data_IF_959470449183
#
_entry.id   IF_959470449183
#
_cell.length_a   1.000
_cell.length_b   1.000
_cell.length_c   1.000
_cell.angle_alpha   90.00
_cell.angle_beta   90.00
_cell.angle_gamma   90.00
#
_symmetry.space_group_name_H-M   'P 1'
#
loop_
_entity.id
_entity.type
_entity.pdbx_description
1 polymer ?
#
# COMPACT_ATOMS: atom_id res chain seq x y z
N UNK A 1 46.74 -11.28 3.59
CA UNK A 1 47.47 -11.71 2.94
C UNK A 1 48.44 -12.79 4.00
N UNK A 2 48.20 -12.52 5.50
CA UNK A 2 48.29 -13.43 6.70
C UNK A 2 47.80 -14.70 6.50
N UNK A 3 46.29 -14.36 6.74
CA UNK A 3 45.50 -15.40 6.80
C UNK A 3 45.60 -16.27 5.37
N UNK A 4 45.73 -15.86 4.36
CA UNK A 4 45.64 -16.29 3.10
C UNK A 4 47.18 -16.72 2.71
N UNK A 5 48.10 -16.57 3.35
CA UNK A 5 49.53 -17.64 3.55
C UNK A 5 49.06 -18.78 4.65
N UNK A 6 48.73 -18.09 5.89
CA UNK A 6 48.31 -19.46 6.84
C UNK A 6 47.15 -20.48 5.80
N UNK A 7 46.50 -19.95 4.61
CA UNK A 7 45.58 -20.62 4.50
C UNK A 7 46.13 -21.91 3.80
N UNK A 8 47.01 -21.20 2.87
CA UNK A 8 47.81 -21.96 1.66
C UNK A 8 49.07 -22.73 2.32
N UNK A 9 49.32 -22.25 3.28
CA UNK A 9 50.58 -23.21 4.28
C UNK A 9 49.66 -24.57 4.70
N UNK A 10 48.97 -24.15 5.47
CA UNK A 10 48.14 -25.36 6.07
C UNK A 10 47.14 -25.89 4.97
N UNK A 11 46.98 -25.86 3.79
CA UNK A 11 46.87 -26.99 2.75
C UNK A 11 48.24 -27.77 2.42
N UNK A 12 49.28 -27.51 2.63
CA UNK A 12 50.28 -28.27 2.41
C UNK A 12 51.17 -28.91 3.40
N UNK A 13 50.85 -28.38 4.72
CA UNK A 13 52.03 -28.96 5.86
C UNK A 13 50.75 -29.46 7.13
N UNK A 14 49.46 -29.28 6.93
CA UNK A 14 48.30 -30.14 8.29
C UNK A 14 48.76 -31.66 8.08
N UNK A 15 49.21 -32.27 7.65
CA UNK A 15 49.67 -34.10 7.46
C UNK A 15 50.99 -33.58 8.02
N UNK A 16 51.61 -32.81 8.01
CA UNK A 16 53.04 -33.10 8.64
C UNK A 16 54.00 -32.28 9.59
N UNK A 17 53.06 -31.04 9.72
CA UNK A 17 53.28 -30.56 11.17
C UNK A 17 51.71 -29.84 11.70
N UNK A 18 51.09 -30.71 12.27
CA UNK A 18 50.07 -30.08 13.06
C UNK A 18 50.05 -28.89 13.77
N UNK A 19 49.12 -27.67 13.90
CA UNK A 19 49.29 -27.10 14.91
C UNK A 19 48.07 -26.59 15.20
N UNK A 20 47.84 -25.79 16.77
CA UNK A 20 46.55 -25.94 17.22
C UNK A 20 45.84 -24.90 16.29
N UNK A 21 46.15 -23.89 16.38
CA UNK A 21 45.36 -22.61 15.88
C UNK A 21 45.70 -22.82 13.88
N UNK A 22 45.34 -22.31 12.68
CA UNK A 22 45.14 -22.49 12.03
C UNK A 22 46.34 -21.06 11.23
N UNK A 23 46.11 -20.18 11.71
CA UNK A 23 46.93 -18.84 12.05
C UNK A 23 48.70 -19.03 11.80
N UNK A 24 48.77 -19.87 12.83
CA UNK A 24 50.31 -20.45 13.58
C UNK A 24 51.00 -21.49 11.60
N UNK A 25 50.36 -21.32 10.82
CA UNK A 25 51.17 -21.84 9.69
C UNK A 25 51.82 -20.46 9.29
N UNK A 26 51.37 -19.14 9.57
CA UNK A 26 52.00 -18.03 9.04
C UNK A 26 53.15 -17.36 9.69
N UNK A 27 53.18 -18.05 10.80
CA UNK A 27 54.15 -17.63 11.94
C UNK A 27 55.25 -17.41 11.43
N UNK A 28 55.64 -18.47 10.68
CA UNK A 28 57.71 -18.41 9.93
C UNK A 28 57.70 -17.34 9.11
N UNK A 29 56.83 -16.88 8.27
CA UNK A 29 56.70 -15.79 7.04
C UNK A 29 56.54 -14.72 7.95
N UNK A 30 55.92 -14.05 9.03
CA UNK A 30 54.86 -12.80 9.55
C UNK A 30 55.44 -12.23 10.98
N UNK A 31 56.25 -13.63 11.83
CA UNK A 31 56.14 -13.34 12.91
C UNK A 31 55.13 -13.76 13.97
N UNK A 32 55.19 -13.86 15.06
CA UNK A 32 54.36 -14.04 16.33
C UNK A 32 53.28 -13.19 16.60
N UNK A 33 53.93 -12.00 16.83
CA UNK A 33 53.60 -10.66 16.98
C UNK A 33 52.34 -10.19 16.28
N UNK A 34 52.25 -10.48 14.20
CA UNK A 34 51.33 -10.19 13.49
C UNK A 34 50.43 -11.30 13.72
N UNK A 35 50.79 -12.30 13.75
CA UNK A 35 49.96 -13.98 13.65
C UNK A 35 48.68 -13.35 15.48
N UNK A 36 49.24 -13.06 16.20
CA UNK A 36 48.22 -12.75 17.23
C UNK A 36 47.37 -11.84 17.54
N UNK A 37 48.19 -10.49 16.55
CA UNK A 37 47.48 -9.29 16.29
C UNK A 37 46.17 -9.81 15.20
N UNK A 38 46.45 -10.45 14.88
CA UNK A 38 45.60 -11.07 13.59
C UNK A 38 44.55 -11.96 13.93
N UNK A 39 44.71 -12.82 14.92
CA UNK A 39 43.87 -13.35 15.58
C UNK A 39 43.00 -12.57 16.09
N UNK A 40 43.47 -11.75 17.17
CA UNK A 40 42.68 -10.71 17.86
C UNK A 40 41.47 -9.88 17.11
N UNK A 41 42.08 -9.40 15.86
CA UNK A 41 40.97 -8.61 14.65
C UNK A 41 40.34 -9.35 14.33
N UNK A 42 40.37 -11.02 14.33
CA UNK A 42 39.34 -11.90 13.49
C UNK A 42 38.47 -12.37 14.97
N UNK A 43 38.78 -12.16 15.91
CA UNK A 43 37.71 -12.52 17.56
C UNK A 43 36.84 -10.82 17.68
N UNK A 44 37.54 -10.30 17.40
CA UNK A 44 36.35 -8.97 17.49
C UNK A 44 35.65 -8.77 15.98
N UNK A 45 36.44 -9.46 14.49
CA UNK A 45 35.38 -9.56 13.55
C UNK A 45 33.99 -10.26 13.98
N UNK A 46 34.30 -11.36 14.31
CA UNK A 46 33.18 -12.03 14.91
C UNK A 46 32.12 -11.53 16.03
N UNK A 47 32.36 -10.60 17.10
CA UNK A 47 31.69 -9.90 17.73
C UNK A 47 30.98 -9.06 17.04
N UNK A 48 31.62 -8.51 15.81
CA UNK A 48 30.61 -7.66 15.20
C UNK A 48 29.78 -8.22 13.20
N UNK A 49 29.57 -9.56 13.63
CA UNK A 49 28.63 -9.98 12.53
C UNK A 49 27.18 -9.34 12.47
N UNK A 50 26.78 -9.63 14.56
CA UNK A 50 25.67 -8.89 14.36
C UNK A 50 25.23 -7.18 13.61
N UNK A 51 25.87 -6.55 13.60
CA UNK A 51 25.89 -5.31 13.35
C UNK A 51 25.74 -4.67 11.94
N UNK A 52 26.65 -5.55 11.40
CA UNK A 52 25.42 -5.57 9.26
C UNK A 52 23.89 -5.89 9.95
N UNK A 53 23.42 -6.88 10.22
CA UNK A 53 22.14 -7.22 10.51
C UNK A 53 21.29 -6.03 11.30
N UNK A 54 21.61 -5.53 12.48
CA UNK A 54 21.36 -4.46 12.84
C UNK A 54 20.84 -3.18 11.82
N UNK A 55 22.19 -2.89 11.32
CA UNK A 55 21.32 -1.48 9.93
C UNK A 55 21.20 -1.81 9.22
N UNK A 56 21.09 -3.39 8.55
CA UNK A 56 20.14 -3.63 7.77
C UNK A 56 18.20 -3.87 8.08
N UNK A 57 18.38 -3.95 9.53
CA UNK A 57 16.83 -3.75 10.01
C UNK A 57 16.18 -2.19 10.39
N UNK A 58 17.29 -1.33 10.59
CA UNK A 58 17.41 0.15 11.20
C UNK A 58 17.08 0.51 9.77
N UNK A 59 17.30 0.47 8.60
CA UNK A 59 17.29 1.05 7.06
C UNK A 59 15.83 0.73 6.71
N UNK A 60 15.49 -0.31 7.11
CA UNK A 60 13.93 -1.04 6.89
C UNK A 60 13.10 0.64 7.10
N UNK A 61 13.17 1.13 8.25
CA UNK A 61 12.33 2.50 8.62
C UNK A 61 12.14 3.43 7.73
N UNK A 62 13.17 3.83 6.65
CA UNK A 62 13.00 4.50 5.68
C UNK A 62 12.09 4.19 4.48
N UNK A 63 12.21 3.03 3.97
CA UNK A 63 12.11 2.78 2.91
C UNK A 63 10.33 1.82 3.18
N UNK A 64 10.30 0.26 3.80
CA UNK A 64 9.04 -0.56 4.12
C UNK A 64 7.97 0.12 5.13
N UNK A 65 8.47 0.67 6.21
CA UNK A 65 7.67 1.38 7.00
C UNK A 65 7.33 2.85 6.72
N UNK A 66 7.57 3.04 6.05
CA UNK A 66 7.26 4.77 4.51
C UNK A 66 6.44 3.58 3.78
N UNK A 67 6.77 2.68 3.26
CA UNK A 67 5.63 2.12 2.18
C UNK A 67 3.93 1.77 3.12
N UNK A 68 4.55 1.39 4.20
CA UNK A 68 3.44 0.79 5.58
C UNK A 68 2.65 2.15 5.13
N UNK A 69 3.21 2.88 5.74
CA UNK A 69 2.54 4.46 5.95
C UNK A 69 1.65 5.16 4.65
N UNK A 70 2.34 4.95 3.76
CA UNK A 70 1.33 5.38 2.67
C UNK A 70 -0.27 4.43 3.12
N UNK A 71 0.19 3.63 2.92
CA UNK A 71 -1.63 2.98 3.40
C UNK A 71 -2.41 2.87 5.02
N UNK A 72 -2.05 3.77 5.78
CA UNK A 72 -2.30 4.39 6.32
C UNK A 72 -2.92 5.45 6.62
N UNK A 73 -3.94 6.14 7.51
CA UNK A 73 -4.35 7.70 7.64
C UNK A 73 -3.08 8.15 8.28
N UNK A 74 -2.99 9.40 7.37
CA UNK A 74 -1.91 10.31 8.35
C UNK A 74 -2.54 11.43 8.84
N UNK A 75 -3.98 11.56 9.16
CA UNK A 75 -4.37 13.12 9.64
C UNK A 75 -4.63 12.91 10.91
N UNK A 76 -4.05 13.97 11.63
CA UNK A 76 -4.00 14.14 12.91
C UNK A 76 -4.94 15.50 13.23
N UNK A 77 -5.70 15.43 12.78
CA UNK A 77 -7.13 16.71 12.65
C UNK A 77 -6.59 17.77 12.63
N UNK A 78 -4.94 18.52 13.06
CA UNK A 78 -5.06 19.83 12.74
C UNK A 78 -3.76 19.61 11.40
N UNK A 79 -3.02 18.37 10.96
CA UNK A 79 -2.37 18.50 10.49
C UNK A 79 -2.31 17.04 9.20
N UNK A 80 -2.23 16.80 8.37
CA UNK A 80 -1.88 15.54 8.02
C UNK A 80 -0.31 15.47 7.76
N UNK A 81 0.38 14.02 8.27
CA UNK A 81 1.76 13.86 8.04
C UNK A 81 1.83 13.19 6.54
N UNK A 82 2.54 13.53 6.29
CA UNK A 82 3.12 12.43 4.71
C UNK A 82 4.18 11.49 5.08
N UNK A 83 3.88 10.09 4.46
CA UNK A 83 4.56 9.12 4.97
C UNK A 83 6.31 9.46 5.16
N UNK A 84 6.59 10.14 3.84
CA UNK A 84 8.21 10.33 4.32
C UNK A 84 8.60 11.10 5.08
N UNK A 85 8.16 12.13 5.84
CA UNK A 85 7.90 13.26 7.58
C UNK A 85 8.20 12.18 8.52
N UNK A 86 7.26 10.79 8.34
CA UNK A 86 7.53 9.87 9.93
C UNK A 86 8.81 9.71 9.72
N UNK A 87 10.13 9.66 8.74
CA UNK A 87 11.49 9.97 9.42
C UNK A 87 12.35 10.90 10.20
N UNK A 88 11.18 12.04 10.47
CA UNK A 88 11.65 12.93 11.17
C UNK A 88 11.63 12.39 12.70
N UNK A 89 11.25 11.58 13.00
CA UNK A 89 10.68 11.09 14.33
C UNK A 89 12.13 10.43 14.99
N UNK A 90 12.88 9.84 13.95
CA UNK A 90 14.09 9.13 14.68
C UNK A 90 14.84 10.17 14.92
N UNK A 91 15.72 11.19 14.36
CA UNK A 91 16.75 11.70 15.06
C UNK A 91 15.62 12.87 16.08
N UNK A 92 14.39 13.33 15.95
CA UNK A 92 13.57 13.43 17.15
C UNK A 92 13.68 12.57 18.67
N UNK A 93 13.59 11.51 18.27
CA UNK A 93 13.82 10.82 19.06
C UNK A 93 15.32 10.36 19.69
N UNK A 94 16.19 10.43 18.85
CA UNK A 94 17.62 10.59 19.27
C UNK A 94 18.22 11.51 20.23
N UNK A 95 17.69 12.72 19.86
CA UNK A 95 18.14 13.79 20.60
C UNK A 95 17.28 13.87 22.07
N UNK A 96 16.08 13.71 22.06
CA UNK A 96 15.07 13.26 23.09
C UNK A 96 15.67 11.68 24.51
N UNK A 97 16.22 10.96 23.49
CA UNK A 97 16.59 10.05 24.01
C UNK A 97 18.00 9.97 24.60
N UNK A 98 19.03 10.53 24.15
CA UNK A 98 20.60 10.30 24.39
C UNK A 98 20.35 10.98 25.85
N UNK A 99 20.10 12.45 26.14
CA UNK A 99 20.10 12.91 27.59
C UNK A 99 19.12 12.09 28.70
N UNK A 100 18.04 11.32 28.04
CA UNK A 100 17.06 10.12 29.02
C UNK A 100 18.08 9.12 29.44
N UNK A 101 18.86 8.49 28.26
CA UNK A 101 19.72 7.50 28.70
C UNK A 101 20.49 7.54 29.53
N UNK A 102 21.42 9.29 29.59
CA UNK A 102 22.12 9.25 30.65
C UNK A 102 21.68 9.60 31.53
N UNK A 103 20.49 10.55 32.22
CA UNK A 103 19.90 10.97 33.29
C UNK A 103 19.47 9.66 34.16
N UNK A 104 18.46 8.75 33.00
CA UNK A 104 17.40 7.70 33.90
C UNK A 104 17.58 6.13 33.20
N UNK A 105 17.85 5.63 32.19
CA UNK A 105 18.34 4.73 31.70
C UNK A 105 18.93 4.23 32.56
N UNK A 106 20.23 4.52 32.12
CA UNK A 106 21.71 3.89 32.31
C UNK A 106 21.88 3.84 33.73
N UNK A 107 21.43 4.80 34.76
CA UNK A 107 21.33 4.09 36.42
C UNK A 107 20.07 3.35 36.68
N UNK A 108 19.02 3.16 36.12
CA UNK A 108 18.48 1.94 36.31
C UNK A 108 18.97 0.56 35.50
N UNK A 109 19.38 0.32 34.92
CA UNK A 109 19.68 -0.72 34.24
C UNK A 109 21.03 -0.93 34.90
N UNK A 110 21.69 -0.13 35.37
CA UNK A 110 22.50 -0.43 36.60
C UNK A 110 22.39 -1.20 37.47
N UNK A 111 20.87 -0.56 38.13
CA UNK A 111 20.35 -1.71 39.24
C UNK A 111 20.26 -3.10 39.28
N UNK A 112 19.59 -3.01 37.63
CA UNK A 112 19.38 -4.52 37.36
C UNK A 112 20.81 -5.08 36.97
N UNK A 113 21.48 -4.95 36.94
CA UNK A 113 23.29 -5.38 36.57
C UNK A 113 23.63 -5.39 35.38
N UNK A 114 22.73 -4.62 34.50
CA UNK A 114 23.60 -4.52 33.15
C UNK A 114 24.53 -3.38 33.03
N UNK A 115 25.71 -3.55 32.63
CA UNK A 115 26.19 -2.21 33.26
C UNK A 115 27.64 -2.25 31.71
N UNK A 116 27.65 -3.78 31.03
CA UNK A 116 28.81 -3.63 30.33
C UNK A 116 28.67 -3.21 29.09
N UNK A 117 29.37 -2.72 28.08
CA UNK A 117 28.80 -2.17 26.92
C UNK A 117 28.18 -3.13 25.90
N UNK A 118 28.56 -4.43 25.92
CA UNK A 118 27.77 -5.44 25.12
C UNK A 118 26.64 -6.32 25.34
N UNK A 119 26.09 -6.33 27.02
CA UNK A 119 24.85 -5.78 27.26
C UNK A 119 24.02 -5.34 27.03
N UNK A 120 23.74 -3.50 26.95
CA UNK A 120 23.63 -2.65 26.33
C UNK A 120 23.30 -2.67 24.58
N UNK A 121 24.42 -3.27 23.76
CA UNK A 121 24.08 -3.75 22.80
C UNK A 121 22.79 -4.69 22.24
N UNK A 122 23.21 -5.85 23.12
CA UNK A 122 21.96 -7.18 23.06
C UNK A 122 20.61 -6.41 23.20
N UNK A 123 20.35 -5.90 24.23
CA UNK A 123 19.20 -5.19 24.51
C UNK A 123 18.97 -4.29 23.66
N UNK A 124 19.65 -3.57 22.85
CA UNK A 124 19.26 -3.24 21.73
C UNK A 124 18.63 -3.67 20.21
N UNK A 125 18.85 -4.34 20.47
CA UNK A 125 19.00 -5.61 19.46
C UNK A 125 17.49 -6.46 19.66
N UNK A 126 17.25 -6.60 21.14
CA UNK A 126 15.77 -6.81 21.70
C UNK A 126 14.98 -6.07 21.42
N UNK A 127 15.12 -4.81 21.41
CA UNK A 127 13.83 -4.08 21.07
C UNK A 127 13.86 -4.15 19.74
N UNK A 128 14.99 -4.02 19.11
CA UNK A 128 14.91 -3.95 17.38
C UNK A 128 14.29 -4.98 17.33
N UNK A 129 14.26 -6.12 17.56
CA UNK A 129 13.12 -7.55 17.16
C UNK A 129 11.72 -7.18 17.37
N UNK A 130 11.91 -6.48 19.30
CA UNK A 130 10.22 -6.25 19.09
C UNK A 130 10.00 -5.16 18.42
N UNK A 131 10.16 -4.35 18.01
CA UNK A 131 10.02 -3.06 16.73
C UNK A 131 8.84 -3.94 15.72
N UNK A 132 9.68 -4.90 15.31
CA UNK A 132 9.38 -5.49 13.95
C UNK A 132 8.31 -6.42 14.49
N UNK A 133 7.96 -6.99 15.32
CA UNK A 133 6.89 -7.70 15.94
C UNK A 133 5.67 -6.50 15.67
N UNK A 134 6.03 -5.19 16.12
CA UNK A 134 5.12 -4.43 16.44
C UNK A 134 4.70 -3.50 15.18
N UNK A 135 5.54 -3.43 14.16
CA UNK A 135 5.43 -3.63 12.63
C UNK A 135 4.41 -4.44 11.45
N UNK A 136 4.86 -5.92 12.22
CA UNK A 136 4.12 -6.44 11.51
C UNK A 136 2.57 -6.98 11.77
N UNK A 137 2.47 -6.54 13.30
CA UNK A 137 0.86 -6.67 14.02
C UNK A 137 0.00 -5.49 13.32
N UNK A 138 0.69 -3.97 12.92
CA UNK A 138 0.19 -3.11 12.59
C UNK A 138 0.09 -3.97 10.51
N UNK A 139 0.64 -4.22 10.25
CA UNK A 139 0.72 -4.63 9.15
C UNK A 139 -0.29 -5.77 8.77
N UNK A 140 -0.68 -6.26 9.65
CA UNK A 140 -1.84 -7.71 9.47
C UNK A 140 -3.60 -6.68 9.51
N UNK A 141 -3.05 -5.91 10.48
CA UNK A 141 -4.45 -5.00 10.21
C UNK A 141 -4.43 -4.31 9.34
N UNK A 142 -3.45 -3.98 8.69
CA UNK A 142 -3.70 -3.03 6.94
C UNK A 142 -3.69 -4.01 6.46
N UNK A 143 -4.05 -5.27 6.35
CA UNK A 143 -4.26 -5.99 5.57
C UNK A 143 -5.54 -6.23 5.60
N UNK A 144 -6.55 -6.55 6.31
CA UNK A 144 -8.04 -5.78 6.20
C UNK A 144 -8.71 -5.05 4.95
N UNK A 145 -7.85 -3.86 5.04
CA UNK A 145 -8.30 -3.17 4.75
C UNK A 145 -7.32 -2.97 2.77
N UNK A 146 -7.17 -3.77 2.69
CA UNK A 146 -6.67 -4.07 1.25
C UNK A 146 -7.59 -4.09 0.54
N UNK A 147 -7.50 -3.45 -1.35
CA UNK A 147 -8.37 -3.91 -1.78
C UNK A 147 -7.98 -5.49 -2.37
N UNK A 148 -8.74 -6.12 -2.34
CA UNK A 148 -8.96 -7.98 -2.57
C UNK A 148 -8.70 -7.65 -4.46
N UNK A 149 -7.25 -8.01 -4.98
CA UNK A 149 -7.27 -7.87 -6.70
C UNK A 149 -7.15 -9.43 -6.64
N UNK A 150 -8.11 -9.84 -8.20
CA UNK A 150 -8.52 -11.03 -8.46
C UNK A 150 -7.01 -11.41 -9.21
N UNK A 151 -7.19 -12.77 -9.00
CA UNK A 151 -5.72 -13.59 -9.12
C UNK A 151 -6.08 -14.41 -10.81
N UNK A 152 -4.96 -15.37 -11.15
CA UNK A 152 -5.32 -15.98 -11.87
C UNK A 152 -6.44 -16.69 -11.87
N UNK A 153 -7.57 -17.04 -12.72
CA UNK A 153 -8.85 -18.22 -12.46
C UNK A 153 -9.65 -17.01 -11.89
N UNK A 154 -9.45 -15.71 -11.02
CA UNK A 154 -10.31 -14.88 -10.63
C UNK A 154 -11.32 -13.69 -11.47
N UNK A 155 -12.53 -13.02 -10.93
CA UNK A 155 -12.62 -12.14 -11.72
C UNK A 155 -13.53 -11.59 -10.40
N UNK A 156 -13.83 -9.81 -10.76
CA UNK A 156 -14.64 -9.23 -9.74
C UNK A 156 -15.41 -8.07 -10.81
N UNK A 157 -17.04 -8.44 -10.00
CA UNK A 157 -18.17 -7.80 -10.53
C UNK A 157 -19.06 -6.96 -9.95
N UNK A 158 -18.72 -5.42 -10.43
CA UNK A 158 -19.47 -4.64 -8.93
C UNK A 158 -20.74 -3.67 -10.34
N UNK A 159 -21.70 -4.28 -9.71
CA UNK A 159 -23.16 -3.36 -10.22
C UNK A 159 -23.41 -2.35 -9.70
N UNK A 160 -23.80 -0.65 -10.32
CA UNK A 160 -24.36 0.07 -9.14
C UNK A 160 -25.49 0.69 -10.10
N UNK A 161 -26.20 0.77 -9.24
CA UNK A 161 -27.73 1.27 -9.74
C UNK A 161 -27.51 2.57 -9.22
N UNK A 162 -27.31 3.60 -10.61
CA UNK A 162 -27.82 5.05 -10.97
C UNK A 162 -29.30 5.21 -10.86
N UNK A 163 -30.23 4.63 -10.60
CA UNK A 163 -31.47 4.85 -10.71
C UNK A 163 -32.28 5.36 -9.08
N UNK A 164 -32.93 6.15 -9.05
CA UNK A 164 -33.69 5.80 -7.38
C UNK A 164 -34.84 4.96 -7.55
N UNK A 165 -34.57 4.04 -7.98
CA UNK A 165 -35.65 2.46 -8.08
C UNK A 165 -34.93 1.27 -7.82
N UNK A 166 -35.61 0.30 -7.31
CA UNK A 166 -35.29 -1.09 -7.24
C UNK A 166 -35.48 -1.74 -8.59
N UNK A 167 -34.72 -2.70 -8.44
CA UNK A 167 -34.31 -3.88 -9.38
C UNK A 167 -33.70 -4.85 -8.92
N UNK A 168 -34.55 -5.60 -9.45
CA UNK A 168 -34.93 -7.74 -9.07
C UNK A 168 -34.29 -7.97 -10.65
N UNK A 169 -32.86 -8.95 -10.20
CA UNK A 169 -31.88 -9.08 -11.07
C UNK A 169 -32.39 -10.61 -10.96
N UNK A 170 -32.28 -11.02 -12.08
CA UNK A 170 -32.34 -12.92 -12.21
C UNK A 170 -30.77 -12.67 -12.88
N UNK A 171 -30.01 -13.76 -12.61
CA UNK A 171 -29.10 -13.78 -13.06
C UNK A 171 -28.50 -15.13 -12.98
N UNK A 172 -27.13 -15.80 -13.98
CA UNK A 172 -26.77 -17.02 -14.14
C UNK A 172 -25.10 -16.84 -13.72
N UNK A 173 -25.48 -16.17 -12.46
CA UNK A 173 -24.20 -15.75 -11.67
C UNK A 173 -24.11 -17.00 -10.63
N UNK A 174 -23.15 -17.66 -10.48
CA UNK A 174 -22.71 -18.93 -9.29
C UNK A 174 -23.37 -17.86 -8.01
N UNK A 175 -24.32 -18.72 -7.47
CA UNK A 175 -24.14 -18.17 -5.88
C UNK A 175 -25.77 -17.07 -6.19
N UNK A 176 -25.70 -16.35 -6.98
CA UNK A 176 -26.14 -15.25 -7.13
C UNK A 176 -27.53 -15.30 -8.29
N UNK A 177 -28.47 -16.12 -8.27
CA UNK A 177 -29.38 -16.29 -9.54
C UNK A 177 -30.46 -15.33 -9.47
N UNK A 178 -31.12 -14.46 -8.25
CA UNK A 178 -31.71 -13.63 -7.89
C UNK A 178 -31.70 -13.07 -6.67
N UNK A 179 -31.04 -11.53 -6.89
CA UNK A 179 -30.91 -10.41 -6.29
C UNK A 179 -31.16 -9.42 -6.39
N UNK A 180 -31.78 -8.67 -5.07
CA UNK A 180 -32.44 -7.35 -5.41
C UNK A 180 -31.46 -6.16 -5.48
N UNK A 181 -31.23 -5.11 -6.26
CA UNK A 181 -30.94 -4.17 -6.22
C UNK A 181 -30.53 -3.03 -5.85
N UNK A 182 -30.98 -2.67 -4.66
CA UNK A 182 -31.63 -1.43 -4.04
C UNK A 182 -31.28 0.05 -4.94
N UNK A 183 -32.06 0.94 -4.70
CA UNK A 183 -31.84 2.32 -5.27
C UNK A 183 -30.57 2.98 -4.93
N UNK A 184 -30.07 3.46 -5.65
CA UNK A 184 -28.16 3.76 -5.20
C UNK A 184 -27.44 2.92 -4.64
N UNK A 185 -28.00 2.00 -4.89
CA UNK A 185 -26.64 1.01 -4.30
C UNK A 185 -26.02 0.17 -5.45
N UNK A 186 -25.61 -0.82 -4.63
CA UNK A 186 -24.34 -1.40 -5.74
C UNK A 186 -24.27 -3.04 -5.14
N UNK A 187 -24.03 -3.60 -6.18
CA UNK A 187 -24.30 -5.39 -6.09
C UNK A 187 -22.60 -5.85 -5.99
N UNK A 188 -21.97 -6.37 -5.59
CA UNK A 188 -20.63 -6.96 -5.39
C UNK A 188 -20.15 -8.46 -5.50
N UNK A 189 -19.08 -8.89 -6.00
CA UNK A 189 -19.19 -10.16 -5.94
C UNK A 189 -17.77 -9.88 -6.32
N UNK A 190 -16.23 -10.19 -5.33
CA UNK A 190 -15.15 -10.58 -5.44
C UNK A 190 -14.10 -11.41 -5.87
N UNK A 191 -15.25 -12.91 -6.16
CA UNK A 191 -14.24 -14.46 -5.89
C UNK A 191 -15.43 -14.79 -6.98
N UNK A 192 -15.22 -14.47 -8.58
CA UNK A 192 -16.08 -14.65 -9.47
C UNK A 192 -14.93 -15.46 -10.60
N UNK A 193 -15.29 -17.09 -10.51
CA UNK A 193 -14.23 -18.06 -10.96
C UNK A 193 -14.37 -17.84 -12.34
N UNK A 194 -13.35 -16.91 -13.20
CA UNK A 194 -13.38 -16.82 -14.63
C UNK A 194 -12.26 -17.45 -15.26
N UNK A 195 -12.07 -18.19 -16.43
CA UNK A 195 -10.66 -18.43 -17.21
C UNK A 195 -10.54 -18.05 -18.30
N UNK A 196 -9.81 -16.75 -18.89
CA UNK A 196 -10.02 -15.75 -19.88
C UNK A 196 -11.09 -14.57 -19.85
N UNK A 197 -12.53 -15.45 -20.16
CA UNK A 197 -13.42 -14.63 -20.38
C UNK A 197 -14.26 -15.04 -20.27
N UNK A 198 -15.72 -14.97 -19.49
CA UNK A 198 -16.84 -15.57 -18.94
C UNK A 198 -17.70 -14.34 -19.38
N UNK A 199 -19.08 -14.80 -19.73
CA UNK A 199 -20.18 -14.30 -20.05
C UNK A 199 -21.31 -14.55 -19.45
N UNK A 200 -22.03 -13.50 -18.37
CA UNK A 200 -23.44 -14.18 -17.94
C UNK A 200 -24.09 -13.22 -18.43
N UNK A 201 -25.49 -13.62 -18.42
CA UNK A 201 -26.71 -13.31 -19.01
C UNK A 201 -27.84 -12.53 -17.78
N UNK A 202 -28.01 -11.59 -17.78
CA UNK A 202 -29.57 -11.49 -16.71
C UNK A 202 -30.46 -10.57 -17.35
N UNK A 203 -31.47 -10.62 -16.50
CA UNK A 203 -32.86 -9.96 -17.11
C UNK A 203 -33.12 -9.14 -15.40
N UNK A 204 -33.52 -7.75 -15.92
CA UNK A 204 -33.63 -6.78 -15.11
C UNK A 204 -35.29 -6.71 -14.79
N UNK A 205 -36.03 -6.81 -14.00
CA UNK A 205 -37.50 -6.38 -13.32
C UNK A 205 -37.25 -5.26 -12.52
N UNK A 206 -38.93 -4.34 -12.49
CA UNK A 206 -39.08 -3.53 -11.46
C UNK A 206 -40.02 -3.42 -10.82
N UNK A 207 -38.96 -3.82 -9.28
CA UNK A 207 -39.60 -3.94 -8.14
C UNK A 207 -40.55 -2.48 -7.30
N UNK A 208 -39.96 -1.02 -7.70
CA UNK A 208 -40.79 -0.11 -7.37
C UNK A 208 -41.13 0.85 -7.72
N UNK A 209 -42.21 2.08 -7.49
CA UNK A 209 -43.11 2.21 -7.90
C UNK A 209 -42.68 3.61 -8.60
N UNK A 210 -42.41 3.83 -9.73
CA UNK A 210 -42.14 5.28 -10.57
C UNK A 210 -41.87 5.18 -11.63
N UNK A 211 -42.89 6.24 -12.53
CA UNK A 211 -42.57 6.36 -13.83
C UNK A 211 -41.69 6.25 -14.75
N UNK A 212 -40.36 6.55 -13.87
CA UNK A 212 -38.70 6.15 -14.68
C UNK A 212 -38.52 5.31 -14.16
N UNK A 213 -38.94 3.73 -13.90
CA UNK A 213 -38.89 2.76 -13.20
C UNK A 213 -38.77 1.86 -14.04
N UNK A 214 -39.77 1.95 -15.23
CA UNK A 214 -39.77 0.88 -16.36
C UNK A 214 -39.53 0.61 -16.42
N UNK A 215 -38.98 -1.06 -17.14
CA UNK A 215 -37.85 -1.70 -18.05
C UNK A 215 -38.52 -3.00 -18.30
N UNK A 216 -38.45 -2.49 -19.78
CA UNK A 216 -38.68 -3.91 -20.90
C UNK A 216 -37.50 -5.00 -20.32
N UNK A 217 -38.43 -6.19 -20.02
CA UNK A 217 -37.90 -7.01 -19.11
C UNK A 217 -37.08 -8.06 -20.70
N UNK A 218 -36.10 -7.50 -20.76
CA UNK A 218 -34.89 -7.81 -21.82
C UNK A 218 -33.77 -8.58 -20.85
N UNK A 219 -33.17 -9.81 -21.69
CA UNK A 219 -32.19 -10.40 -21.82
C UNK A 219 -30.98 -9.74 -21.75
N UNK A 220 -29.59 -9.34 -21.09
CA UNK A 220 -28.64 -8.89 -21.67
C UNK A 220 -27.84 -9.49 -20.34
N UNK A 221 -25.87 -8.88 -21.36
CA UNK A 221 -25.01 -9.59 -20.86
C UNK A 221 -24.40 -8.99 -19.81
N UNK A 222 -23.12 -10.00 -19.11
CA UNK A 222 -21.93 -8.97 -18.54
C UNK A 222 -20.98 -10.02 -18.95
N UNK A 223 -19.82 -9.30 -19.44
CA UNK A 223 -18.67 -9.96 -19.72
C UNK A 223 -17.76 -9.31 -18.92
N UNK A 224 -17.33 -10.42 -18.21
CA UNK A 224 -16.05 -10.55 -17.44
C UNK A 224 -14.72 -11.50 -17.91
N UNK A 225 -13.76 -10.36 -17.53
CA UNK A 225 -12.25 -10.72 -17.97
C UNK A 225 -11.64 -11.26 -16.85
N UNK A 226 -10.97 -12.58 -17.20
CA UNK A 226 -9.87 -12.96 -15.65
C UNK A 226 -9.13 -11.79 -15.36
N UNK A 227 -8.67 -11.50 -14.25
CA UNK A 227 -7.52 -10.91 -13.27
C UNK A 227 -7.91 -8.98 -13.82
N UNK A 228 -9.17 -9.12 -13.84
CA UNK A 228 -9.89 -7.58 -14.31
C UNK A 228 -10.92 -7.26 -13.47
N UNK A 229 -11.02 -6.61 -12.74
CA UNK A 229 -12.28 -5.65 -11.90
C UNK A 229 -13.10 -4.97 -12.63
N UNK A 230 -14.33 -5.07 -12.97
CA UNK A 230 -14.76 -4.82 -13.96
C UNK A 230 -16.26 -4.45 -13.05
N UNK A 231 -16.77 -2.98 -13.50
CA UNK A 231 -17.75 -2.57 -12.75
C UNK A 231 -18.69 -1.98 -14.03
N UNK A 232 -20.55 -2.16 -13.62
CA UNK A 232 -20.90 -1.86 -14.74
C UNK A 232 -22.38 -1.01 -13.84
N UNK A 233 -22.34 0.21 -14.86
CA UNK A 233 -23.27 1.38 -14.05
C UNK A 233 -24.31 1.05 -14.81
N UNK A 234 -25.90 1.02 -14.34
CA UNK A 234 -26.96 1.69 -14.62
C UNK A 234 -27.83 2.98 -14.70
N UNK A 235 -27.58 3.34 -15.84
CA UNK A 235 -27.98 4.87 -16.22
C UNK A 235 -29.35 4.81 -17.21
N UNK A 236 -30.10 5.92 -16.46
CA UNK A 236 -31.22 6.63 -17.61
C UNK A 236 -30.90 6.78 -19.16
N UNK A 237 -31.47 6.47 -19.89
CA UNK A 237 -31.14 7.10 -21.36
C UNK A 237 -32.29 7.34 -22.45
N UNK A 238 -32.51 8.12 -22.73
CA UNK A 238 -33.86 8.83 -23.98
C UNK A 238 -34.85 7.70 -24.00
N UNK A 239 -35.04 6.35 -23.86
CA UNK A 239 -35.79 5.45 -24.66
C UNK A 239 -35.80 4.10 -23.60
N UNK A 240 -34.91 4.75 -22.35
CA UNK A 240 -34.65 3.13 -20.97
C UNK A 240 -33.98 3.11 -20.53
N UNK A 241 -33.14 1.98 -20.23
CA UNK A 241 -31.73 1.72 -19.46
C UNK A 241 -30.94 1.28 -20.40
N UNK A 242 -29.83 1.99 -19.98
CA UNK A 242 -28.39 1.79 -20.48
C UNK A 242 -27.47 0.96 -19.49
N UNK A 243 -26.45 0.41 -19.80
CA UNK A 243 -25.23 -0.30 -19.35
C UNK A 243 -23.87 0.95 -19.53
N UNK A 244 -23.38 1.24 -18.90
CA UNK A 244 -21.64 1.69 -18.61
C UNK A 244 -20.82 0.85 -18.65
N UNK A 245 -20.28 -0.20 -19.25
CA UNK A 245 -18.76 -1.35 -18.51
C UNK A 245 -17.71 -0.30 -18.50
N UNK A 246 -16.58 0.14 -17.06
CA UNK A 246 -15.66 0.44 -17.19
C UNK A 246 -14.66 -0.58 -16.08
N UNK A 247 -13.49 -1.01 -16.52
CA UNK A 247 -12.66 -1.17 -15.70
C UNK A 247 -12.05 -0.27 -13.77
N UNK A 248 -12.23 -1.30 -13.21
CA UNK A 248 -12.01 -0.82 -12.01
C UNK A 248 -10.67 -0.84 -11.33
N UNK A 249 -10.91 0.16 -10.76
CA UNK A 249 -9.37 0.07 -9.50
C UNK A 249 -9.32 0.56 -8.59
N UNK A 250 -9.51 -0.35 -7.42
CA UNK A 250 -10.00 0.04 -6.00
C UNK A 250 -8.37 -0.02 -4.97
N UNK A 251 -7.18 0.17 -5.60
CA UNK A 251 -6.30 0.15 -4.85
C UNK A 251 -5.88 1.87 -4.18
N UNK A 252 -5.17 1.54 -3.09
CA UNK A 252 -5.09 2.69 -2.31
C UNK A 252 -3.93 3.23 -3.05
N UNK A 253 -4.09 4.96 -2.80
CA UNK A 253 -3.55 6.21 -3.43
C UNK A 253 -2.09 5.27 -3.27
N UNK A 254 -1.03 5.63 -4.05
CA UNK A 254 0.49 5.19 -3.52
C UNK A 254 0.72 6.54 -2.96
N UNK A 255 0.36 7.83 -3.40
CA UNK A 255 0.51 9.07 -2.61
C UNK A 255 -0.14 9.47 -0.90
N UNK A 256 -0.92 8.31 -0.96
CA UNK A 256 -1.88 8.67 0.40
C UNK A 256 -2.82 9.93 0.42
N UNK A 257 -2.98 9.81 -1.06
CA UNK A 257 -4.18 11.08 -0.95
C UNK A 257 -5.40 10.16 -0.93
N UNK A 258 -6.55 10.64 -0.70
CA UNK A 258 -7.92 9.62 -0.56
C UNK A 258 -8.28 10.10 -2.32
N UNK A 259 -9.00 9.11 -3.15
CA UNK A 259 -9.25 8.54 -4.00
C UNK A 259 -10.91 8.62 -3.78
N UNK A 260 -11.37 9.68 -4.70
CA UNK A 260 -12.86 9.76 -4.47
C UNK A 260 -13.29 9.30 -6.34
N UNK A 261 -14.74 8.06 -6.43
CA UNK A 261 -15.30 8.04 -7.74
C UNK A 261 -16.28 8.54 -7.66
N UNK A 262 -17.45 9.08 -8.62
CA UNK A 262 -18.03 9.88 -8.40
C UNK A 262 -18.58 8.82 -9.60
N UNK A 263 -19.92 8.34 -9.54
CA UNK A 263 -21.21 7.68 -10.95
C UNK A 263 -21.93 8.24 -10.64
N UNK A 264 -22.57 9.64 -11.89
CA UNK A 264 -23.37 10.02 -11.75
C UNK A 264 -24.68 9.67 -12.72
N UNK A 265 -25.89 9.53 -12.38
CA UNK A 265 -26.83 9.28 -13.47
C UNK A 265 -27.41 10.80 -13.86
N UNK A 266 -26.78 12.26 -14.69
CA UNK A 266 -27.33 13.46 -14.62
C UNK A 266 -27.37 13.33 -16.16
N UNK A 267 -27.90 14.02 -17.01
CA UNK A 267 -28.55 14.40 -17.88
C UNK A 267 -27.36 15.07 -18.63
N UNK A 268 -26.68 14.78 -19.79
CA UNK A 268 -25.61 14.63 -20.80
C UNK A 268 -25.14 16.39 -21.09
N UNK A 269 -26.32 17.36 -20.92
CA UNK A 269 -26.09 18.64 -20.63
C UNK A 269 -25.59 19.59 -19.32
N UNK A 270 -25.35 18.67 -18.62
CA UNK A 270 -25.01 19.60 -17.48
C UNK A 270 -23.38 19.11 -16.72
N UNK A 271 -22.87 19.80 -16.59
CA UNK A 271 -21.30 20.36 -16.10
C UNK A 271 -21.44 19.97 -14.71
N UNK A 272 -20.98 19.05 -14.60
CA UNK A 272 -20.33 18.69 -13.01
C UNK A 272 -19.38 19.19 -12.63
N UNK A 273 -18.64 20.24 -11.11
CA UNK A 273 -17.68 20.86 -11.13
C UNK A 273 -17.56 20.92 -9.77
N UNK A 274 -16.67 20.14 -9.21
CA UNK A 274 -16.19 20.27 -7.76
C UNK A 274 -15.44 21.12 -7.90
N UNK A 275 -15.93 21.87 -5.83
CA UNK A 275 -15.41 23.00 -5.56
C UNK A 275 -14.83 22.78 -4.15
N UNK A 276 -13.99 23.09 -3.80
CA UNK A 276 -13.66 22.93 -1.98
C UNK A 276 -14.73 24.28 -1.98
N UNK A 277 -15.09 23.97 -0.57
CA UNK A 277 -16.22 25.02 0.34
C UNK A 277 -15.28 25.54 0.63
N UNK A 278 -13.77 25.70 1.05
CA UNK A 278 -13.09 26.80 1.59
C UNK A 278 -12.65 27.76 0.41
N UNK A 279 -12.58 27.62 -1.04
CA UNK A 279 -11.79 28.02 -1.47
C UNK A 279 -12.85 28.67 -3.14
N UNK A 280 -12.75 29.78 -3.09
CA UNK A 280 -13.62 30.29 -4.32
C UNK A 280 -13.38 29.79 -5.85
N UNK A 281 -12.14 29.22 -6.00
CA UNK A 281 -11.56 28.76 -7.17
C UNK A 281 -12.63 27.17 -7.33
N UNK A 282 -12.57 26.85 -9.03
CA UNK A 282 -12.93 25.07 -8.95
C UNK A 282 -11.85 24.59 -8.87
N UNK A 283 -12.52 23.41 -8.55
CA UNK A 283 -11.34 22.28 -8.32
C UNK A 283 -10.48 21.70 -9.50
N UNK A 284 -9.30 22.37 -8.91
CA UNK A 284 -8.49 22.30 -10.21
C UNK A 284 -7.96 21.29 -10.06
N UNK A 285 -7.68 19.56 -10.39
CA UNK A 285 -6.97 18.98 -10.51
C UNK A 285 -5.65 18.76 -10.68
N UNK A 286 -5.17 19.85 -11.24
CA UNK A 286 -4.06 19.68 -12.31
C UNK A 286 -3.49 21.51 -12.63
N UNK A 287 -3.75 22.82 -11.22
CA UNK A 287 -1.74 22.39 -11.48
C UNK A 287 -1.17 21.40 -11.87
N UNK A 288 -0.80 21.14 -12.86
CA UNK A 288 -0.01 20.24 -13.10
C UNK A 288 1.63 20.72 -12.59
N UNK A 289 2.20 19.80 -11.97
CA UNK A 289 3.13 20.92 -10.94
C UNK A 289 3.69 19.16 -10.60
N UNK A 290 4.26 18.54 -11.21
CA UNK A 290 5.35 17.91 -11.11
C UNK A 290 6.41 18.27 -11.96
N UNK A 291 7.67 19.47 -11.63
CA UNK A 291 8.52 19.39 -12.71
C UNK A 291 9.30 17.95 -12.71
N UNK A 292 9.12 17.68 -13.73
CA UNK A 292 10.32 16.51 -14.19
C UNK A 292 9.68 16.58 -15.82
N UNK A 293 10.98 16.76 -17.01
CA UNK A 293 10.85 17.11 -18.10
C UNK A 293 10.13 15.92 -19.47
N UNK A 294 10.00 16.39 -20.46
CA UNK A 294 9.88 15.76 -21.42
C UNK A 294 8.90 15.31 -22.50
N UNK A 295 8.20 16.00 -23.45
CA UNK A 295 7.84 15.35 -25.14
C UNK A 295 6.37 14.96 -25.04
N UNK A 296 5.86 15.76 -25.06
CA UNK A 296 4.96 15.43 -26.86
C UNK A 296 4.09 16.58 -26.87
N UNK A 297 4.34 17.61 -27.89
CA UNK A 297 3.18 18.83 -27.57
C UNK A 297 1.68 18.31 -28.45
N UNK A 298 1.17 17.46 -28.78
CA UNK A 298 0.06 16.99 -29.66
C UNK A 298 -0.79 16.27 -28.96
N UNK A 299 -1.18 15.57 -27.74
CA UNK A 299 -2.20 14.91 -27.20
C UNK A 299 -3.32 15.67 -27.29
N UNK A 300 -4.30 16.25 -28.00
CA UNK A 300 -5.92 16.37 -28.25
C UNK A 300 -7.11 15.25 -27.87
N UNK A 301 -7.76 15.68 -26.99
CA UNK A 301 -8.76 14.42 -26.99
C UNK A 301 -10.02 15.27 -26.94
N UNK A 302 -11.40 15.19 -26.71
CA UNK A 302 -12.22 16.46 -27.62
C UNK A 302 -13.16 16.98 -26.32
N UNK A 303 -13.10 17.98 -26.90
CA UNK A 303 -13.80 19.33 -26.20
C UNK A 303 -15.32 19.43 -27.33
N UNK A 304 -16.53 18.83 -26.20
CA UNK A 304 -17.73 19.85 -26.69
C UNK A 304 -18.61 20.63 -25.85
N UNK A 305 -18.15 22.49 -26.34
CA UNK A 305 -19.17 23.18 -26.34
C UNK A 305 -19.63 23.67 -24.96
N UNK A 306 -19.30 25.12 -24.79
CA UNK A 306 -19.57 26.18 -23.77
C UNK A 306 -21.07 26.70 -24.17
N UNK A 307 -22.15 27.04 -23.25
CA UNK A 307 -22.91 28.01 -22.99
C UNK A 307 -23.27 28.44 -21.71
N UNK A 308 -23.71 29.61 -21.41
CA UNK A 308 -24.01 30.06 -20.03
C UNK A 308 -25.77 30.22 -19.71
N UNK A 309 -25.55 29.64 -18.30
CA UNK A 309 -26.75 30.66 -17.58
C UNK A 309 -27.10 29.67 -16.16
N UNK A 310 -26.78 30.85 -15.19
CA UNK A 310 -27.45 30.75 -14.52
C UNK A 310 -28.76 29.77 -13.80
N UNK A 311 -28.46 28.87 -12.35
CA UNK A 311 -29.35 29.16 -11.40
C UNK A 311 -28.69 27.66 -10.43
N UNK A 312 -28.50 27.92 -9.30
CA UNK A 312 -28.13 27.69 -7.80
C UNK A 312 -27.81 25.68 -7.97
N UNK A 313 -26.46 25.49 -7.39
CA UNK A 313 -25.73 24.35 -7.09
C UNK A 313 -26.51 23.48 -5.48
N UNK A 314 -26.52 22.34 -5.37
CA UNK A 314 -27.27 21.80 -4.73
C UNK A 314 -25.95 21.84 -3.76
N UNK A 315 -26.17 21.70 -2.59
CA UNK A 315 -25.07 21.86 -1.61
C UNK A 315 -24.94 20.65 -0.96
N UNK A 316 -23.83 19.37 -1.00
CA UNK A 316 -24.10 18.61 -0.10
C UNK A 316 -23.29 18.72 0.83
N UNK A 317 -23.60 18.12 2.32
CA UNK A 317 -23.06 18.37 3.63
C UNK A 317 -22.28 17.05 3.54
N UNK A 318 -21.29 17.13 4.62
CA UNK A 318 -20.18 15.47 4.57
C UNK A 318 -21.73 14.83 5.91
N UNK A 319 -22.30 13.67 5.65
CA UNK A 319 -22.64 12.85 7.11
C UNK A 319 -21.66 12.38 7.96
N UNK A 320 -21.50 12.29 8.74
CA UNK A 320 -20.52 11.61 9.70
C UNK A 320 -21.21 11.00 10.33
N UNK A 321 -20.60 9.46 9.56
CA UNK A 321 -21.25 8.21 10.23
C UNK A 321 -19.72 7.32 9.81
#
# INVERSE_FOLDING_TARGET
MACETAIRTRSREKSINPREHWLDYSEKRWGRQLVDETRILLNVLKLYIPLPVFWALFDQQGSRWTFQATRMDGDLGFWTIKPDQMQVINPLLILVFIPLYEVAFYPLLSLIGIRRPLQKLTLGGIFAGLAFVISTIVEIQLESTYAVIPKAGEAQLRIFNGMPCDYRIQSNIPEHADFTLKSMSMFEEKYLNVKGSATYTYTLSSTGPGPNCAVAEEQRTFVVHEEKQLSYFIRKQDSGISLLRYEDDTEKSSKGYPVFRVLGNTATNRTVVFRDIDSSDGFDRHKNGSYDEEDDPNATLPIDQKEESGLDNPVFKKSDE
#
